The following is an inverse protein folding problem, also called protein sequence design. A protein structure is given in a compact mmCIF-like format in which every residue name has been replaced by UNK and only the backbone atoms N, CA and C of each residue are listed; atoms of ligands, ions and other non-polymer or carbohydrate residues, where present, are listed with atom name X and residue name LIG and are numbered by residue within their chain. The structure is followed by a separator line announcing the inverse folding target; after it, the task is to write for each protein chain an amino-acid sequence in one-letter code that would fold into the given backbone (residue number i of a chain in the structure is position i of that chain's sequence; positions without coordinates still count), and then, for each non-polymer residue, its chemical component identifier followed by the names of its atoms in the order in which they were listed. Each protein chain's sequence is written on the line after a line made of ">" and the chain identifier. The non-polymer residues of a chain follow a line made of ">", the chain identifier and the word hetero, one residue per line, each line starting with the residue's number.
data_IF_636912404010
#
_entry.id   IF_636912404010
#
_cell.length_a   1.000
_cell.length_b   1.000
_cell.length_c   1.000
_cell.angle_alpha   90.00
_cell.angle_beta   90.00
_cell.angle_gamma   90.00
#
_symmetry.space_group_name_H-M   'P 1'
#
loop_
_entity.id
_entity.type
_entity.pdbx_description
1 polymer ?
#
# COMPACT_ATOMS: atom_id res chain seq x y z
N UNK A 1 6.95 -55.62 20.90
CA UNK A 1 5.13 -55.07 21.16
C UNK A 1 6.12 -53.72 20.06
N UNK A 2 5.60 -53.50 18.84
CA UNK A 2 5.88 -52.56 17.83
C UNK A 2 5.33 -50.90 18.05
N UNK A 3 6.33 -49.76 18.54
CA UNK A 3 5.12 -48.40 18.21
C UNK A 3 4.14 -48.67 17.65
N UNK A 4 2.64 -47.82 17.62
CA UNK A 4 1.81 -47.52 16.48
C UNK A 4 1.72 -46.75 15.77
N UNK A 5 1.81 -46.36 14.53
CA UNK A 5 1.83 -45.00 14.04
C UNK A 5 1.49 -43.70 14.17
N UNK A 6 0.67 -43.60 15.10
CA UNK A 6 -0.33 -42.54 15.34
C UNK A 6 0.04 -41.85 16.62
N UNK A 7 1.64 -41.72 17.02
CA UNK A 7 1.51 -41.24 18.49
C UNK A 7 1.99 -39.71 17.61
N UNK A 8 1.58 -38.98 16.89
CA UNK A 8 1.90 -37.70 16.50
C UNK A 8 0.63 -37.03 17.04
N UNK A 9 0.40 -36.34 17.97
CA UNK A 9 -0.95 -35.86 18.09
C UNK A 9 -1.15 -34.65 17.10
N UNK A 10 -2.04 -33.77 17.57
CA UNK A 10 -2.25 -32.69 16.59
C UNK A 10 -0.93 -31.99 16.46
N UNK A 11 -0.67 -31.74 15.62
CA UNK A 11 0.84 -30.96 14.81
C UNK A 11 0.48 -29.60 15.43
N UNK A 12 1.01 -28.81 16.26
CA UNK A 12 0.33 -27.55 16.65
C UNK A 12 0.30 -26.46 15.58
N UNK A 13 -0.57 -25.92 15.02
CA UNK A 13 -1.18 -24.89 14.14
C UNK A 13 0.69 -23.75 14.57
N UNK A 14 1.59 -23.80 13.41
CA UNK A 14 2.47 -22.82 13.66
C UNK A 14 1.61 -21.41 13.90
N UNK A 15 1.78 -20.43 14.97
CA UNK A 15 1.73 -19.54 15.53
C UNK A 15 2.20 -18.94 15.13
N UNK A 16 2.20 -17.49 13.99
CA UNK A 16 2.52 -16.90 13.62
C UNK A 16 2.70 -15.48 14.18
N UNK A 17 3.97 -15.12 14.49
CA UNK A 17 4.51 -13.86 15.42
C UNK A 17 4.34 -12.78 14.68
N UNK A 18 3.99 -11.78 15.39
CA UNK A 18 3.56 -10.44 14.52
C UNK A 18 4.64 -9.41 13.75
N UNK A 19 6.11 -10.15 14.17
CA UNK A 19 7.24 -9.68 13.22
C UNK A 19 7.08 -10.81 11.83
N UNK A 20 6.77 -11.87 12.55
CA UNK A 20 6.67 -12.87 11.14
C UNK A 20 5.20 -12.30 9.96
N UNK A 21 4.27 -11.05 10.74
CA UNK A 21 3.01 -11.32 9.99
C UNK A 21 3.74 -9.66 9.17
N UNK A 22 4.64 -9.17 9.66
CA UNK A 22 4.98 -7.98 9.24
C UNK A 22 5.94 -8.50 7.63
N UNK A 23 7.02 -9.11 8.24
CA UNK A 23 7.47 -9.60 6.87
C UNK A 23 7.06 -10.39 5.76
N UNK A 24 6.16 -10.66 6.18
CA UNK A 24 4.68 -12.00 5.57
C UNK A 24 4.47 -10.35 4.15
N UNK A 25 3.99 -9.21 4.99
CA UNK A 25 3.14 -7.89 4.35
C UNK A 25 4.13 -7.66 3.65
N UNK A 26 5.32 -6.97 3.86
CA UNK A 26 6.24 -6.90 3.12
C UNK A 26 6.83 -7.42 1.74
N UNK A 27 7.14 -9.35 2.05
CA UNK A 27 7.16 -9.45 0.92
C UNK A 27 6.15 -9.93 0.17
N UNK A 28 5.09 -9.76 0.12
CA UNK A 28 3.98 -10.09 -0.45
C UNK A 28 3.59 -8.99 -1.30
N UNK A 29 3.76 -7.76 -0.90
CA UNK A 29 3.74 -6.20 -1.45
C UNK A 29 4.79 -6.56 -2.11
N UNK A 30 6.08 -6.96 -2.40
CA UNK A 30 7.12 -6.81 -3.21
C UNK A 30 6.71 -7.83 -4.16
N UNK A 31 6.28 -9.17 -4.09
CA UNK A 31 5.58 -9.65 -5.30
C UNK A 31 4.67 -9.38 -5.97
N UNK A 32 4.02 -8.45 -5.36
CA UNK A 32 2.67 -7.69 -5.91
C UNK A 32 3.03 -6.85 -7.26
N UNK A 33 4.22 -6.34 -6.87
CA UNK A 33 4.55 -5.29 -7.92
C UNK A 33 5.49 -6.01 -9.12
N UNK A 34 5.75 -7.22 -8.94
CA UNK A 34 5.74 -8.31 -10.04
C UNK A 34 4.46 -9.13 -10.62
N UNK A 35 3.61 -8.67 -9.87
CA UNK A 35 2.18 -9.60 -10.00
C UNK A 35 2.36 -10.82 -10.23
N UNK A 36 3.30 -11.29 -8.71
CA UNK A 36 3.46 -12.66 -8.30
C UNK A 36 2.96 -12.91 -6.98
N UNK A 37 2.22 -11.96 -6.38
CA UNK A 37 1.22 -12.22 -4.78
C UNK A 37 0.44 -13.69 -4.98
N UNK A 38 -0.11 -13.78 -5.78
CA UNK A 38 -0.69 -15.07 -5.85
C UNK A 38 0.28 -16.40 -5.94
N UNK A 39 1.35 -16.11 -6.53
CA UNK A 39 2.36 -17.27 -6.14
C UNK A 39 2.66 -17.51 -4.87
N UNK A 40 3.08 -16.21 -4.56
CA UNK A 40 3.79 -15.66 -2.93
C UNK A 40 2.88 -16.55 -2.13
N UNK A 41 1.55 -16.30 -2.03
CA UNK A 41 0.53 -16.98 -0.94
C UNK A 41 0.40 -18.16 -0.84
N UNK A 42 0.45 -19.15 -2.49
CA UNK A 42 0.65 -20.57 -2.70
C UNK A 42 1.71 -21.34 -2.19
N UNK A 43 3.10 -20.29 -1.94
CA UNK A 43 4.28 -20.87 -1.04
C UNK A 43 4.52 -21.27 -0.03
N UNK A 44 3.70 -19.94 0.72
CA UNK A 44 3.36 -19.49 1.89
C UNK A 44 2.35 -20.19 2.84
N UNK A 45 1.72 -21.12 1.83
CA UNK A 45 0.24 -21.74 2.45
C UNK A 45 -0.75 -20.50 2.84
N UNK A 46 -0.65 -19.24 2.79
CA UNK A 46 -1.39 -17.85 3.43
C UNK A 46 -2.86 -17.58 2.34
N UNK A 47 -3.78 -17.00 2.77
CA UNK A 47 -4.93 -16.55 2.38
C UNK A 47 -4.82 -15.48 2.34
N UNK A 48 -5.33 -14.42 1.06
CA UNK A 48 -5.62 -13.23 1.16
C UNK A 48 -6.38 -12.87 2.03
N UNK A 49 -7.49 -13.67 2.82
CA UNK A 49 -7.93 -12.48 3.81
C UNK A 49 -7.21 -12.14 5.20
N UNK A 50 -6.10 -13.77 5.05
CA UNK A 50 -5.22 -13.40 6.43
C UNK A 50 -4.33 -11.99 6.09
N UNK A 51 -3.92 -11.53 5.19
CA UNK A 51 -3.26 -10.44 4.95
C UNK A 51 -3.74 -9.25 4.44
N UNK A 52 -5.37 -9.42 4.28
CA UNK A 52 -5.81 -8.11 4.72
C UNK A 52 -6.23 -7.83 6.03
N UNK A 53 -6.14 -8.75 6.69
CA UNK A 53 -6.38 -8.52 8.29
C UNK A 53 -5.30 -8.17 8.91
N UNK A 54 -3.84 -8.33 8.37
CA UNK A 54 -2.94 -8.00 8.70
C UNK A 54 -2.59 -6.69 8.47
N UNK A 55 -2.76 -6.57 7.48
CA UNK A 55 -2.69 -5.05 6.65
C UNK A 55 -3.51 -4.07 8.08
N UNK A 56 -4.80 -4.36 8.35
CA UNK A 56 -5.19 -3.44 8.92
C UNK A 56 -4.55 -3.67 10.43
N UNK A 57 -4.04 -4.43 10.85
CA UNK A 57 -3.22 -4.78 12.41
C UNK A 57 -2.15 -3.76 12.10
N UNK A 58 -1.57 -3.41 11.25
CA UNK A 58 0.01 -2.70 11.00
C UNK A 58 -0.68 -1.43 10.61
N UNK A 59 -2.25 -1.04 10.19
CA UNK A 59 -2.06 0.43 9.90
C UNK A 59 -3.17 0.71 11.23
N UNK A 60 -3.65 -0.05 11.84
CA UNK A 60 -3.84 0.14 13.26
C UNK A 60 -2.86 0.05 14.66
N UNK A 61 -1.32 0.26 14.07
CA UNK A 61 -0.43 -0.13 14.84
C UNK A 61 -0.40 -1.22 15.78
N UNK A 62 -1.40 -2.23 15.52
CA UNK A 62 -1.05 -3.17 16.84
C UNK A 62 0.07 -4.57 16.36
N UNK A 63 0.88 -4.32 15.64
CA UNK A 63 2.22 -5.29 15.18
C UNK A 63 2.82 -4.58 15.66
N UNK A 64 3.18 -3.43 15.81
CA UNK A 64 4.47 -2.56 15.69
C UNK A 64 4.78 -2.66 17.80
N UNK A 65 6.14 -2.94 17.96
CA UNK A 65 6.17 -3.14 19.67
C UNK A 65 5.82 -4.44 19.91
N UNK A 66 5.22 -5.58 19.68
CA UNK A 66 4.71 -6.19 20.54
C UNK A 66 5.88 -7.60 20.46
N UNK A 67 6.16 -7.88 21.55
CA UNK A 67 6.98 -9.27 21.91
C UNK A 67 6.40 -10.32 21.67
N UNK A 68 8.06 -11.76 21.27
CA UNK A 68 7.81 -12.45 20.55
C UNK A 68 6.51 -13.63 21.26
N UNK A 69 5.51 -13.75 20.62
CA UNK A 69 4.28 -14.83 21.30
C UNK A 69 3.25 -14.19 22.32
N UNK A 70 3.34 -12.35 21.71
CA UNK A 70 2.05 -12.17 22.39
C UNK A 70 1.26 -11.89 21.66
N UNK A 71 -0.71 -12.08 21.74
CA UNK A 71 -1.63 -12.12 21.13
C UNK A 71 -2.07 -11.09 20.60
N UNK A 72 -1.71 -10.83 19.48
CA UNK A 72 -2.77 -9.69 18.93
C UNK A 72 -4.12 -10.07 19.20
N UNK A 73 -4.56 -9.12 19.95
CA UNK A 73 -6.35 -9.18 20.48
C UNK A 73 -6.85 -8.30 19.04
N UNK A 74 -8.68 -8.19 19.55
CA UNK A 74 -9.22 -7.26 19.23
C UNK A 74 -8.79 -6.05 19.12
N UNK A 75 -8.87 -4.90 17.64
CA UNK A 75 -8.03 -3.97 17.43
C UNK A 75 -9.10 -3.20 18.80
N UNK A 76 -8.48 -2.22 19.78
CA UNK A 76 -9.08 -1.06 20.88
C UNK A 76 -9.41 -0.10 19.70
N UNK A 77 -10.48 0.84 20.51
CA UNK A 77 -11.15 1.72 19.31
C UNK A 77 -10.54 2.25 19.12
N UNK A 78 -9.22 3.27 19.81
CA UNK A 78 -8.56 3.91 19.19
C UNK A 78 -7.56 3.24 18.21
N UNK A 79 -7.44 2.51 18.30
CA UNK A 79 -6.73 2.01 17.29
C UNK A 79 -7.21 1.65 16.51
N UNK A 80 -8.51 1.35 16.08
CA UNK A 80 -9.39 1.44 15.02
C UNK A 80 -9.71 3.22 14.42
N UNK A 81 -10.00 3.78 15.37
CA UNK A 81 -9.83 5.31 14.92
C UNK A 81 -8.50 5.90 14.22
N UNK A 82 -7.17 5.72 14.87
CA UNK A 82 -6.24 5.73 14.05
C UNK A 82 -5.68 5.23 12.97
N UNK A 83 -6.64 4.05 12.28
CA UNK A 83 -6.44 3.21 11.21
C UNK A 83 -7.50 4.21 10.12
N UNK A 84 -8.41 4.49 10.86
CA UNK A 84 -9.27 5.17 10.47
C UNK A 84 -8.99 6.44 9.88
N UNK A 85 -8.28 7.69 10.52
CA UNK A 85 -7.48 8.79 10.22
C UNK A 85 -6.65 8.83 9.52
N UNK A 86 -5.56 7.59 9.57
CA UNK A 86 -4.52 7.03 8.31
C UNK A 86 -5.00 7.13 7.19
N UNK A 87 -6.65 6.82 6.85
CA UNK A 87 -6.91 6.01 5.83
C UNK A 87 -7.40 7.42 5.24
N UNK A 88 -7.79 8.33 5.59
CA UNK A 88 -8.34 9.67 5.50
C UNK A 88 -7.53 10.71 5.39
N UNK A 89 -6.53 10.51 5.73
CA UNK A 89 -5.43 11.16 5.05
C UNK A 89 -4.90 10.75 4.12
N UNK A 90 -4.82 9.34 3.38
CA UNK A 90 -4.11 8.97 2.39
C UNK A 90 -4.85 9.23 1.35
N UNK A 91 -6.27 9.50 1.46
CA UNK A 91 -7.41 9.77 0.36
C UNK A 91 -7.23 11.37 0.51
N UNK A 92 -7.09 12.45 1.73
CA UNK A 92 -7.17 13.69 1.00
C UNK A 92 -5.98 14.15 0.51
N UNK A 93 -4.47 13.48 0.74
CA UNK A 93 -3.46 13.90 0.09
C UNK A 93 -3.63 13.08 -1.48
N UNK A 94 -3.60 12.41 -1.48
CA UNK A 94 -4.35 11.89 -3.09
C UNK A 94 -4.95 12.47 -4.21
N UNK A 95 -6.08 12.82 -3.40
CA UNK A 95 -6.97 13.80 -4.17
C UNK A 95 -6.34 15.54 -4.17
N UNK A 96 -5.25 15.77 -3.11
CA UNK A 96 -4.60 16.68 -3.28
C UNK A 96 -3.55 17.12 -4.39
N UNK A 97 -2.40 15.48 -4.29
CA UNK A 97 -1.44 15.23 -4.95
C UNK A 97 -2.54 15.33 -6.88
N UNK A 98 -3.28 15.02 -7.22
CA UNK A 98 -4.17 14.83 -8.67
C UNK A 98 -4.73 16.18 -8.50
N UNK A 99 -5.15 17.14 -7.93
CA UNK A 99 -5.07 18.59 -7.83
C UNK A 99 -3.96 19.44 -8.35
N UNK A 100 -2.91 19.06 -8.32
CA UNK A 100 -1.69 19.85 -7.71
C UNK A 100 -1.26 19.11 -9.35
N UNK A 101 -1.57 18.08 -9.52
CA UNK A 101 -0.88 17.19 -11.22
C UNK A 101 -2.43 18.23 -12.46
N UNK A 102 -2.91 18.44 -11.91
CA UNK A 102 -3.91 19.18 -12.90
C UNK A 102 -3.65 20.63 -13.10
N UNK A 103 -3.17 21.51 -11.70
CA UNK A 103 -2.68 22.75 -11.97
C UNK A 103 -1.93 23.38 -12.81
N UNK A 104 -0.78 21.59 -12.39
CA UNK A 104 0.82 22.14 -13.20
C UNK A 104 0.18 21.69 -14.51
N UNK A 105 -0.38 20.92 -15.50
CA UNK A 105 -0.79 20.69 -16.33
C UNK A 105 -1.28 22.21 -17.33
N UNK A 106 -1.79 22.78 -15.98
CA UNK A 106 -3.22 23.53 -16.90
C UNK A 106 -2.12 24.96 -17.28
N UNK A 107 -1.39 25.34 -16.33
CA UNK A 107 0.26 26.31 -16.08
C UNK A 107 0.63 26.05 -17.40
N UNK A 108 1.27 24.58 -17.66
CA UNK A 108 1.97 24.30 -18.84
C UNK A 108 1.52 24.66 -20.41
N UNK A 109 -0.15 24.01 -20.20
CA UNK A 109 -0.78 24.68 -21.43
C UNK A 109 -0.96 26.30 -21.78
N UNK A 110 -1.10 27.11 -20.53
CA UNK A 110 -1.05 28.46 -20.64
C UNK A 110 0.30 28.66 -21.20
N UNK A 111 1.25 28.70 -20.63
CA UNK A 111 2.55 29.10 -20.88
C UNK A 111 3.26 28.53 -22.34
N UNK A 112 2.52 27.15 -22.98
CA UNK A 112 2.51 27.13 -24.65
C UNK A 112 1.87 27.86 -25.39
N UNK A 113 0.37 28.01 -24.72
CA UNK A 113 -0.29 29.41 -25.75
C UNK A 113 0.17 31.16 -25.71
N UNK A 114 0.71 31.03 -24.53
CA UNK A 114 1.78 32.52 -24.75
C UNK A 114 2.63 32.35 -25.47
N UNK A 115 3.94 31.26 -25.71
CA UNK A 115 4.72 31.41 -26.78
C UNK A 115 4.38 30.96 -27.87
N UNK A 116 3.20 30.94 -28.23
CA UNK A 116 3.00 30.48 -29.55
C UNK A 116 1.86 32.16 -30.05
N UNK A 117 1.38 32.17 -29.04
CA UNK A 117 1.09 34.01 -29.60
C UNK A 117 2.30 35.04 -29.66
N UNK A 118 3.44 34.95 -29.02
CA UNK A 118 4.53 35.65 -28.62
C UNK A 118 5.28 35.84 -30.40
N UNK A 119 4.99 34.23 -30.79
CA UNK A 119 5.86 33.69 -31.64
C UNK A 119 4.60 34.14 -33.24
N UNK A 120 3.49 34.59 -32.74
CA UNK A 120 2.46 34.74 -34.29
C UNK A 120 2.68 36.07 -34.61
N UNK A 121 2.90 37.51 -33.47
CA UNK A 121 3.00 38.69 -33.48
C UNK A 121 4.68 39.14 -34.11
N UNK A 122 5.35 37.86 -34.14
CA UNK A 122 6.67 38.55 -34.97
C UNK A 122 6.70 38.34 -36.27
N UNK A 123 5.81 38.17 -36.91
CA UNK A 123 5.22 37.83 -38.20
C UNK A 123 4.33 39.20 -39.19
N UNK A 124 5.15 40.35 -39.02
CA UNK A 124 4.57 41.45 -39.27
C UNK A 124 4.82 41.48 -40.58
N UNK A 125 4.15 41.85 -41.75
CA UNK A 125 4.99 41.27 -43.40
C UNK A 125 5.60 43.20 -43.78
N UNK A 126 7.09 43.12 -44.37
CA UNK A 126 7.69 43.87 -44.79
C UNK A 126 6.94 45.45 -45.38
N UNK A 127 6.64 46.05 -44.87
CA UNK A 127 6.25 47.56 -45.46
C UNK A 127 7.16 47.63 -47.08
N UNK A 128 5.93 47.44 -47.71
CA UNK A 128 6.16 47.92 -49.34
C UNK A 128 7.05 49.52 -49.65
N UNK A 129 7.99 49.46 -49.94
CA UNK A 129 8.49 50.73 -50.47
C UNK A 129 7.77 51.03 -51.70
#
# INVERSE_FOLDING_TARGET
>A
MAPSPRSDGPRRRRSISPAQKLAHLDAYEQACTTNDGGAYLRVEGLYSSQIAEWRKQRDAGVLEGKAPGEKVGKLTREQAEIARLKKELAQANNRLATTEAALGIMGKAHALLESLSESADTDTPPTKR
#
